data_IF_035687803170
#
_entry.id   IF_035687803170
#
_cell.length_a   1.000
_cell.length_b   1.000
_cell.length_c   1.000
_cell.angle_alpha   90.00
_cell.angle_beta   90.00
_cell.angle_gamma   90.00
#
_symmetry.space_group_name_H-M   'P 1'
#
loop_
_entity.id
_entity.type
_entity.pdbx_description
1 polymer ?
#
# COMPACT_ATOMS: atom_id res chain seq x y z
N UNK A 1 4.04 14.45 10.81
CA UNK A 1 3.74 12.91 10.91
C UNK A 1 3.86 12.64 12.50
N UNK A 2 3.33 13.67 13.19
CA UNK A 2 3.47 13.40 15.00
C UNK A 2 2.16 12.50 15.25
N UNK A 3 1.28 12.59 14.46
CA UNK A 3 -0.08 11.19 14.40
C UNK A 3 0.41 10.04 14.48
N UNK A 4 1.97 9.91 13.46
CA UNK A 4 2.14 8.65 13.37
C UNK A 4 2.65 7.92 14.28
N UNK A 5 3.25 8.93 14.73
CA UNK A 5 4.56 8.94 15.53
C UNK A 5 3.93 8.21 17.36
N UNK A 6 2.69 8.97 17.73
CA UNK A 6 1.68 9.03 18.86
C UNK A 6 1.69 7.99 18.97
N UNK A 7 0.62 7.11 17.40
CA UNK A 7 0.07 5.60 17.79
C UNK A 7 0.99 4.58 17.76
N UNK A 8 2.60 4.76 17.34
CA UNK A 8 3.94 4.29 16.78
C UNK A 8 3.80 4.15 18.82
N UNK A 9 4.32 4.82 19.48
CA UNK A 9 4.65 5.00 20.96
C UNK A 9 3.20 4.60 21.53
N UNK A 10 2.28 5.00 21.50
CA UNK A 10 0.87 3.90 22.08
C UNK A 10 1.39 2.58 21.72
N UNK A 11 1.30 1.68 21.13
CA UNK A 11 1.33 0.19 20.69
C UNK A 11 2.74 0.33 21.39
N UNK A 12 3.89 0.51 21.59
CA UNK A 12 4.95 0.05 22.01
C UNK A 12 4.85 0.28 23.58
N UNK A 13 4.43 1.02 24.25
CA UNK A 13 4.08 1.25 25.72
C UNK A 13 2.67 0.62 26.43
N UNK A 14 1.92 0.35 25.57
CA UNK A 14 0.66 0.34 26.01
C UNK A 14 -0.22 -1.13 25.32
N UNK A 15 0.47 -1.62 24.28
CA UNK A 15 0.16 -2.84 23.41
C UNK A 15 0.54 -4.06 24.53
N UNK A 16 -0.83 -4.60 23.92
CA UNK A 16 -1.09 -6.27 24.29
C UNK A 16 -0.06 -7.28 23.33
N UNK A 17 0.68 -8.06 23.90
CA UNK A 17 1.39 -8.84 23.32
C UNK A 17 0.42 -10.31 23.21
N UNK A 18 0.47 -10.51 21.80
CA UNK A 18 0.00 -12.23 21.55
C UNK A 18 0.80 -12.64 20.35
N UNK A 19 0.38 -14.10 19.77
CA UNK A 19 0.98 -14.77 19.20
C UNK A 19 0.23 -14.21 18.01
N UNK A 20 1.03 -14.63 16.99
CA UNK A 20 0.77 -14.12 15.60
C UNK A 20 0.90 -15.51 14.62
N UNK A 21 0.61 -15.72 13.47
CA UNK A 21 0.46 -16.11 11.97
C UNK A 21 2.00 -16.82 11.66
N UNK A 22 2.72 -15.93 11.74
CA UNK A 22 4.61 -16.19 11.65
C UNK A 22 5.21 -16.39 12.92
N UNK A 23 4.87 -16.82 13.78
CA UNK A 23 5.19 -17.46 14.82
C UNK A 23 6.11 -15.95 15.31
N UNK A 24 6.47 -14.91 14.78
CA UNK A 24 7.19 -13.77 15.52
C UNK A 24 6.78 -13.06 16.92
N UNK A 25 5.34 -12.98 17.16
CA UNK A 25 4.76 -12.92 18.16
C UNK A 25 4.22 -11.09 17.39
N UNK A 26 3.58 -9.99 18.48
CA UNK A 26 3.09 -8.70 18.23
C UNK A 26 2.48 -8.06 19.32
N UNK A 27 3.06 -7.09 19.57
CA UNK A 27 2.61 -6.17 20.55
C UNK A 27 1.35 -5.11 19.84
N UNK A 28 0.18 -5.19 19.94
CA UNK A 28 -0.99 -4.43 19.30
C UNK A 28 -1.62 -3.75 20.26
N UNK A 29 -2.69 -2.85 19.45
CA UNK A 29 -3.62 -2.06 20.03
C UNK A 29 -4.94 -2.21 18.95
N UNK A 30 -6.17 -2.74 19.73
CA UNK A 30 -7.18 -2.85 18.73
C UNK A 30 -7.63 -1.58 18.49
N UNK A 31 -8.27 -1.39 17.34
CA UNK A 31 -8.84 -0.10 17.06
C UNK A 31 -7.60 1.39 17.09
N UNK A 32 -7.63 2.01 16.21
CA UNK A 32 -6.72 3.52 16.46
C UNK A 32 -7.08 4.03 14.98
N UNK A 33 -6.65 5.56 14.84
CA UNK A 33 -7.21 6.52 13.81
C UNK A 33 -6.12 7.62 14.26
N UNK A 34 -5.55 7.72 12.70
CA UNK A 34 -5.14 9.26 12.79
C UNK A 34 -5.75 10.24 10.97
N UNK A 35 -5.37 11.40 11.64
CA UNK A 35 -5.65 12.50 10.74
C UNK A 35 -4.42 13.11 10.15
N UNK A 36 -4.87 13.17 8.73
CA UNK A 36 -3.53 14.04 7.90
C UNK A 36 -4.10 14.88 7.21
N UNK A 37 -3.61 16.11 7.46
CA UNK A 37 -4.31 17.36 6.68
C UNK A 37 -3.36 17.48 5.33
N UNK A 38 -3.75 17.25 3.83
CA UNK A 38 -2.51 17.39 2.99
C UNK A 38 -2.17 18.83 2.79
N UNK A 39 -3.02 20.08 3.11
CA UNK A 39 -2.08 21.34 3.70
C UNK A 39 -1.29 21.40 4.15
N UNK A 40 -1.09 20.79 5.24
CA UNK A 40 0.06 20.39 5.98
C UNK A 40 1.33 20.07 5.19
N UNK A 41 0.94 19.32 4.06
CA UNK A 41 2.29 19.30 3.47
C UNK A 41 1.85 17.70 3.32
N UNK A 42 2.66 16.59 1.69
CA UNK A 42 2.27 15.25 1.82
C UNK A 42 3.21 14.65 3.00
N UNK A 43 2.10 13.58 3.57
CA UNK A 43 2.57 12.77 4.83
C UNK A 43 3.34 11.71 4.49
N UNK A 44 4.58 11.91 4.30
CA UNK A 44 5.76 11.13 4.34
C UNK A 44 6.47 11.23 5.42
N UNK A 45 7.12 9.89 5.72
CA UNK A 45 7.18 9.81 7.44
C UNK A 45 8.89 10.47 7.04
N UNK A 46 9.51 11.05 7.75
CA UNK A 46 10.81 11.80 8.66
C UNK A 46 11.54 11.21 8.74
N UNK A 47 11.13 10.42 9.85
CA UNK A 47 11.75 10.25 11.18
C UNK A 47 12.71 8.55 10.69
N UNK A 48 12.33 8.39 9.64
CA UNK A 48 13.49 6.83 9.00
C UNK A 48 13.17 7.46 7.17
N UNK A 49 13.86 6.94 6.55
CA UNK A 49 13.63 7.33 5.19
C UNK A 49 12.96 6.01 4.60
N UNK A 50 12.03 6.60 4.01
CA UNK A 50 10.99 5.92 3.20
C UNK A 50 10.80 5.96 1.56
N UNK A 51 10.80 5.35 0.31
CA UNK A 51 11.06 5.07 -0.72
C UNK A 51 9.51 6.08 -1.42
N UNK A 52 9.12 6.96 -1.73
CA UNK A 52 8.36 7.08 -2.50
C UNK A 52 8.09 6.25 -3.44
N UNK A 53 9.15 6.57 -4.43
CA UNK A 53 9.03 5.85 -5.33
C UNK A 53 8.51 4.45 -5.96
N UNK A 54 8.78 3.42 -5.13
CA UNK A 54 8.54 2.20 -4.77
C UNK A 54 6.51 2.35 -4.43
N UNK A 55 6.39 3.20 -3.46
CA UNK A 55 4.74 3.39 -3.29
C UNK A 55 4.11 4.27 -4.21
N UNK A 56 4.73 4.99 -4.96
CA UNK A 56 4.03 5.42 -6.48
C UNK A 56 3.82 4.41 -7.83
N UNK A 57 4.79 3.80 -7.69
CA UNK A 57 5.17 2.69 -9.01
C UNK A 57 4.03 1.33 -8.02
N UNK A 58 4.12 0.51 -7.51
CA UNK A 58 2.80 0.26 -6.44
C UNK A 58 1.41 0.49 -6.64
N UNK A 59 1.19 1.75 -6.22
CA UNK A 59 -0.49 2.47 -6.24
C UNK A 59 -0.72 2.70 -8.06
N UNK A 60 0.37 2.53 -8.98
CA UNK A 60 -0.34 2.62 -10.08
C UNK A 60 -0.53 1.57 -10.80
N UNK A 61 0.11 0.93 -10.38
CA UNK A 61 0.11 -0.84 -10.72
C UNK A 61 -1.41 -1.02 -10.11
N UNK A 62 -1.97 -1.54 -9.24
CA UNK A 62 -3.30 -1.10 -8.50
C UNK A 62 -4.41 -0.82 -9.22
N UNK A 63 -3.93 0.59 -9.87
CA UNK A 63 -4.92 1.66 -10.38
C UNK A 63 -5.05 1.06 -11.79
N UNK A 64 -3.82 0.51 -12.21
CA UNK A 64 -4.21 -0.33 -13.86
C UNK A 64 -4.65 -1.49 -13.48
N UNK A 65 -5.23 -2.18 -12.61
CA UNK A 65 -6.05 -3.31 -12.67
C UNK A 65 -5.24 -4.82 -12.69
N UNK A 66 -3.46 -4.38 -13.24
CA UNK A 66 -3.00 -5.29 -13.14
C UNK A 66 -2.94 -6.02 -11.86
N UNK A 67 -2.54 -7.71 -12.04
CA UNK A 67 -2.65 -8.49 -10.91
C UNK A 67 -1.32 -8.88 -10.81
N UNK A 68 0.02 -8.96 -12.09
CA UNK A 68 0.79 -9.96 -12.14
C UNK A 68 1.85 -8.90 -11.80
N UNK A 69 2.62 -9.21 -11.31
CA UNK A 69 4.54 -8.50 -10.51
C UNK A 69 4.98 -8.28 -11.49
N UNK A 70 5.37 -8.80 -13.04
CA UNK A 70 6.31 -7.88 -14.03
C UNK A 70 6.16 -6.63 -13.83
N UNK A 71 5.18 -5.99 -14.05
CA UNK A 71 5.44 -4.23 -13.74
C UNK A 71 5.75 -4.02 -12.85
N UNK A 72 5.73 -4.52 -11.78
CA UNK A 72 6.35 -3.96 -10.97
C UNK A 72 7.79 -4.79 -10.63
N UNK A 73 8.46 -5.44 -10.94
CA UNK A 73 9.79 -5.76 -11.51
C UNK A 73 10.80 -5.39 -12.30
N UNK A 74 10.12 -5.31 -13.56
CA UNK A 74 10.38 -4.25 -14.25
C UNK A 74 10.52 -2.78 -13.97
N UNK A 75 10.53 -2.52 -13.07
CA UNK A 75 10.43 -0.95 -12.11
C UNK A 75 11.42 -1.08 -10.99
N UNK A 76 11.87 -2.47 -10.80
CA UNK A 76 12.23 -2.54 -9.36
C UNK A 76 11.71 -2.28 -8.50
N UNK A 77 10.73 -2.55 -8.22
CA UNK A 77 9.87 -2.77 -7.12
C UNK A 77 9.73 -4.31 -6.69
N UNK A 78 9.70 -4.80 -5.59
CA UNK A 78 10.04 -5.98 -5.52
C UNK A 78 9.22 -6.17 -3.91
N UNK A 79 8.47 -5.24 -3.83
CA UNK A 79 7.27 -5.85 -2.38
C UNK A 79 6.40 -6.66 -2.08
N UNK A 80 6.39 -7.22 -3.97
CA UNK A 80 4.88 -8.23 -4.26
C UNK A 80 5.92 -9.61 -4.30
N UNK A 81 7.59 -9.79 -4.29
CA UNK A 81 8.37 -10.94 -4.62
C UNK A 81 7.56 -11.99 -4.39
N UNK A 82 7.83 -11.62 -3.45
CA UNK A 82 7.78 -13.10 -2.03
C UNK A 82 6.71 -14.14 -2.19
N UNK A 83 5.24 -13.38 -2.41
CA UNK A 83 4.13 -14.02 -2.45
C UNK A 83 4.15 -15.27 -3.33
N UNK A 84 4.70 -14.79 -5.03
CA UNK A 84 4.09 -15.71 -5.98
C UNK A 84 5.57 -16.50 -6.03
N UNK A 85 6.56 -16.41 -5.40
CA UNK A 85 7.48 -17.08 -4.95
C UNK A 85 7.59 -18.56 -4.69
N UNK A 86 6.74 -18.20 -3.31
CA UNK A 86 6.32 -18.67 -2.20
C UNK A 86 5.41 -20.33 -2.96
N UNK A 87 3.93 -19.47 -3.57
CA UNK A 87 3.34 -20.20 -3.81
C UNK A 87 4.04 -20.63 -5.45
N UNK A 88 5.00 -20.23 -6.01
CA UNK A 88 5.95 -21.34 -7.31
C UNK A 88 6.29 -22.33 -6.20
N UNK A 89 7.13 -22.54 -4.99
CA UNK A 89 7.67 -23.33 -4.30
C UNK A 89 6.17 -24.13 -3.92
N UNK A 90 5.56 -24.11 -3.59
CA UNK A 90 4.52 -24.98 -3.01
C UNK A 90 3.60 -25.79 -3.77
N UNK A 91 3.55 -25.11 -4.99
CA UNK A 91 2.76 -25.93 -6.03
C UNK A 91 3.76 -26.77 -6.64
N UNK A 92 5.17 -26.77 -6.38
CA UNK A 92 5.95 -27.79 -7.43
C UNK A 92 6.58 -28.65 -6.44
N UNK A 93 6.08 -28.66 -4.94
CA UNK A 93 6.52 -29.52 -3.61
C UNK A 93 8.33 -29.45 -3.50
N UNK A 94 8.78 -28.44 -3.55
CA UNK A 94 9.92 -27.86 -3.43
C UNK A 94 10.90 -27.64 -2.29
N UNK A 95 9.33 -27.25 -1.55
CA UNK A 95 9.47 -26.82 -0.06
C UNK A 95 10.90 -27.25 0.95
N UNK A 96 10.70 -28.65 0.96
CA UNK A 96 12.49 -29.46 1.40
C UNK A 96 13.37 -28.82 0.43
N UNK A 97 13.57 -28.88 -0.59
CA UNK A 97 14.90 -28.59 -0.81
C UNK A 97 15.08 -26.97 -1.23
N UNK A 98 14.33 -25.59 -0.75
CA UNK A 98 14.25 -24.61 -0.18
C UNK A 98 13.86 -24.39 0.55
N UNK A 99 13.89 -24.51 1.72
CA UNK A 99 13.06 -24.19 3.08
C UNK A 99 13.04 -22.51 3.15
N UNK A 100 12.11 -22.39 3.73
CA UNK A 100 11.90 -20.38 3.87
C UNK A 100 12.76 -20.53 4.16
N UNK A 101 13.42 -19.14 3.65
CA UNK A 101 14.45 -17.62 3.86
C UNK A 101 15.71 -19.06 4.20
N UNK A 102 15.70 -19.96 4.11
CA UNK A 102 17.34 -20.26 3.68
C UNK A 102 18.26 -19.73 2.38
N UNK A 103 19.24 -19.92 2.38
CA UNK A 103 20.43 -19.29 1.38
C UNK A 103 20.02 -19.36 0.41
N UNK A 104 19.33 -21.31 0.37
CA UNK A 104 18.97 -21.73 -1.73
C UNK A 104 17.92 -20.95 -1.65
N UNK A 105 16.80 -20.76 -0.33
CA UNK A 105 15.53 -20.48 -0.83
C UNK A 105 16.02 -18.93 -1.56
N UNK A 106 16.32 -17.61 -0.94
CA UNK A 106 16.93 -16.52 -1.33
C UNK A 106 17.41 -16.30 -2.45
N UNK A 107 18.49 -17.28 -3.03
CA UNK A 107 19.33 -17.24 -4.10
C UNK A 107 18.38 -18.05 -5.43
N UNK A 108 17.28 -18.82 -4.91
CA UNK A 108 16.18 -19.19 -5.93
C UNK A 108 15.05 -18.59 -6.27
N UNK A 109 14.76 -17.48 -5.19
CA UNK A 109 13.89 -16.41 -5.43
C UNK A 109 14.85 -15.44 -6.24
N UNK A 110 16.01 -14.98 -6.22
CA UNK A 110 16.70 -14.13 -7.15
C UNK A 110 16.69 -14.49 -8.52
N UNK A 111 16.82 -15.91 -8.84
CA UNK A 111 16.85 -16.22 -9.95
C UNK A 111 15.27 -16.56 -10.58
N UNK A 112 14.59 -16.68 -9.68
CA UNK A 112 13.14 -16.53 -10.06
C UNK A 112 12.49 -15.19 -10.53
N UNK A 113 12.80 -14.01 -9.85
CA UNK A 113 12.70 -12.95 -10.36
C UNK A 113 13.34 -12.54 -11.55
N UNK A 114 14.69 -12.85 -11.48
CA UNK A 114 15.88 -12.59 -13.02
C UNK A 114 14.82 -13.16 -14.07
N UNK A 115 14.44 -14.68 -14.29
CA UNK A 115 13.67 -15.36 -15.16
C UNK A 115 12.03 -14.72 -15.19
N UNK A 116 11.53 -13.90 -14.52
CA UNK A 116 10.88 -12.73 -14.92
C UNK A 116 10.97 -11.94 -15.39
N UNK A 117 11.90 -11.06 -15.40
CA UNK A 117 12.85 -9.81 -15.49
C UNK A 117 12.70 -9.95 -17.11
N UNK A 118 13.44 -10.79 -17.68
CA UNK A 118 13.63 -11.48 -19.15
C UNK A 118 13.07 -12.08 -19.84
N UNK A 119 11.65 -12.44 -19.57
CA UNK A 119 10.50 -13.28 -19.82
C UNK A 119 9.54 -12.10 -20.58
N UNK A 120 9.14 -11.89 -21.44
CA UNK A 120 8.16 -11.81 -22.30
C UNK A 120 6.68 -11.82 -21.03
N UNK A 121 6.02 -10.56 -20.99
CA UNK A 121 4.25 -11.03 -20.28
C UNK A 121 3.71 -12.34 -20.97
N UNK A 122 3.56 -12.46 -21.78
CA UNK A 122 2.81 -13.74 -22.82
C UNK A 122 3.17 -14.96 -22.59
N UNK A 123 4.67 -15.15 -21.83
CA UNK A 123 5.21 -16.18 -21.39
C UNK A 123 4.06 -17.14 -20.51
N UNK A 124 4.02 -18.53 -20.73
CA UNK A 124 3.18 -19.18 -19.45
C UNK A 124 3.57 -19.04 -18.07
N UNK A 125 5.22 -19.28 -18.07
CA UNK A 125 6.08 -18.75 -17.01
C UNK A 125 5.37 -17.98 -16.05
N UNK A 126 5.22 -16.64 -17.02
CA UNK A 126 4.95 -15.55 -16.40
C UNK A 126 3.41 -15.55 -16.12
N UNK A 127 2.40 -15.43 -16.81
CA UNK A 127 1.14 -15.93 -16.81
C UNK A 127 0.92 -16.54 -15.61
N UNK A 128 1.55 -18.22 -15.58
CA UNK A 128 1.00 -18.71 -14.01
C UNK A 128 1.73 -18.66 -13.11
N UNK A 129 3.09 -18.20 -12.81
CA UNK A 129 3.52 -17.81 -11.75
C UNK A 129 3.69 -16.60 -10.97
N UNK A 130 3.32 -15.50 -11.55
CA UNK A 130 3.15 -14.10 -11.23
C UNK A 130 1.84 -13.51 -10.93
N UNK A 131 0.86 -13.97 -10.69
CA UNK A 131 -0.25 -13.61 -10.74
C UNK A 131 -0.80 -13.11 -9.34
N UNK A 132 -0.79 -12.19 -8.59
CA UNK A 132 -1.64 -12.29 -7.12
C UNK A 132 -2.86 -12.51 -6.89
N UNK A 133 -3.90 -12.91 -8.18
CA UNK A 133 -4.97 -13.32 -8.69
C UNK A 133 -5.68 -13.15 -7.07
N UNK A 134 -6.75 -12.92 -6.78
CA UNK A 134 -7.90 -11.47 -7.58
C UNK A 134 -7.60 -10.31 -6.33
N UNK A 135 -6.10 -9.63 -6.14
CA UNK A 135 -5.99 -8.67 -4.95
C UNK A 135 -6.34 -7.40 -5.45
N UNK A 136 -6.23 -6.65 -4.46
CA UNK A 136 -6.55 -5.10 -4.54
C UNK A 136 -7.29 -4.87 -5.73
N UNK A 137 -6.03 -4.28 -6.98
CA UNK A 137 -6.12 -3.64 -8.37
C UNK A 137 -7.43 -4.46 -9.26
N UNK A 138 -7.50 -5.65 -9.17
CA UNK A 138 -8.73 -6.29 -9.37
C UNK A 138 -9.91 -6.38 -9.10
N UNK A 139 -9.88 -6.36 -7.54
CA UNK A 139 -11.32 -5.95 -7.05
C UNK A 139 -12.01 -4.64 -7.31
N UNK A 140 -10.82 -3.41 -7.02
CA UNK A 140 -10.99 -1.73 -7.63
C UNK A 140 -11.61 -1.74 -8.89
N UNK A 141 -11.31 -2.71 -10.10
CA UNK A 141 -11.51 -2.15 -11.29
C UNK A 141 -12.44 -3.20 -12.12
N UNK A 142 -12.50 -4.50 -11.10
CA UNK A 142 -13.22 -5.25 -11.78
C UNK A 142 -13.94 -6.20 -10.54
N UNK A 143 -14.58 -5.92 -9.44
CA UNK A 143 -15.17 -6.14 -8.36
C UNK A 143 -15.74 -7.82 -8.55
N UNK A 144 -15.46 -8.90 -7.94
CA UNK A 144 -15.85 -10.14 -8.28
C UNK A 144 -15.91 -10.65 -9.67
N UNK A 145 -15.17 -10.74 -10.37
CA UNK A 145 -14.84 -10.41 -11.60
C UNK A 145 -16.11 -10.24 -12.52
N UNK A 146 -16.92 -9.32 -12.45
CA UNK A 146 -18.56 -8.94 -13.04
C UNK A 146 -18.42 -7.34 -13.39
N UNK A 147 -16.80 -7.13 -14.02
CA UNK A 147 -16.91 -5.64 -14.57
C UNK A 147 -17.23 -4.43 -14.10
N UNK A 148 -17.55 -4.51 -12.66
CA UNK A 148 -17.78 -3.83 -11.88
C UNK A 148 -16.82 -2.96 -11.10
N UNK A 149 -16.06 -1.40 -11.94
CA UNK A 149 -15.30 -0.44 -11.77
C UNK A 149 -15.46 0.19 -11.32
N UNK A 150 -15.30 0.24 -9.36
CA UNK A 150 -15.35 1.00 -8.21
C UNK A 150 -14.70 2.39 -8.72
N UNK A 151 -13.53 2.30 -9.18
CA UNK A 151 -12.58 3.64 -9.23
C UNK A 151 -13.72 4.33 -10.31
N UNK A 152 -13.54 4.16 -11.08
CA UNK A 152 -14.84 4.74 -12.09
C UNK A 152 -16.01 5.86 -11.34
N UNK A 153 -16.82 4.74 -10.91
CA UNK A 153 -18.09 4.53 -9.97
C UNK A 153 -17.76 5.78 -9.36
N UNK A 154 -16.85 6.21 -8.38
CA UNK A 154 -16.22 6.63 -7.35
C UNK A 154 -16.14 8.45 -8.03
N UNK A 155 -15.37 8.37 -8.78
CA UNK A 155 -14.88 9.39 -9.54
C UNK A 155 -16.27 10.01 -10.18
N UNK A 156 -17.19 9.69 -10.88
CA UNK A 156 -18.64 9.91 -11.26
C UNK A 156 -19.15 10.38 -10.28
N UNK A 157 -19.26 9.25 -9.18
CA UNK A 157 -19.97 10.34 -8.01
C UNK A 157 -19.60 11.32 -7.09
N UNK A 158 -18.22 11.50 -7.08
CA UNK A 158 -17.83 12.84 -6.97
C UNK A 158 -18.20 14.17 -7.75
N UNK A 159 -18.02 13.80 -9.05
CA UNK A 159 -18.44 14.85 -10.07
C UNK A 159 -19.74 14.82 -10.54
N UNK A 160 -20.73 14.27 -9.69
CA UNK A 160 -22.12 14.15 -10.21
C UNK A 160 -23.05 14.75 -8.99
N UNK A 161 -22.65 13.80 -7.91
CA UNK A 161 -23.36 13.52 -7.02
C UNK A 161 -22.10 13.71 -5.49
N UNK A 162 -21.77 14.82 -5.60
CA UNK A 162 -20.72 14.83 -4.30
C UNK A 162 -21.41 14.95 -2.86
N UNK A 163 -22.60 14.62 -2.41
CA UNK A 163 -23.10 14.72 -1.03
C UNK A 163 -23.42 13.12 -0.86
N UNK A 164 -23.33 12.38 -2.18
CA UNK A 164 -23.32 10.75 -1.57
C UNK A 164 -22.79 10.65 -0.75
N UNK A 165 -23.34 9.49 0.24
CA UNK A 165 -22.50 8.82 1.28
C UNK A 165 -21.93 7.60 1.06
N UNK A 166 -22.17 7.33 -0.40
CA UNK A 166 -22.14 5.66 -0.79
C UNK A 166 -20.57 5.77 -1.97
N UNK A 167 -19.70 6.49 -1.56
CA UNK A 167 -18.61 7.04 -2.61
C UNK A 167 -17.63 5.60 -2.04
N UNK A 168 -18.03 4.71 -1.92
CA UNK A 168 -16.99 3.06 -1.25
C UNK A 168 -16.46 2.45 -2.15
N UNK A 169 -14.95 1.99 -2.33
CA UNK A 169 -14.33 1.23 -3.01
C UNK A 169 -13.65 -0.18 -2.05
N UNK A 170 -14.09 -1.38 -2.50
CA UNK A 170 -13.58 -2.15 -1.26
C UNK A 170 -13.05 -3.35 -1.92
N UNK A 171 -11.68 -3.38 -1.88
CA UNK A 171 -10.72 -4.30 -2.08
C UNK A 171 -10.77 -6.01 -1.52
N UNK A 172 -12.09 -6.11 0.03
CA UNK A 172 -12.81 -6.90 0.59
C UNK A 172 -13.41 -7.72 -0.10
N UNK A 173 -13.42 -8.76 -0.50
CA UNK A 173 -14.56 -9.78 -1.33
C UNK A 173 -14.52 -11.17 -1.14
N UNK A 174 -15.66 -11.10 0.34
CA UNK A 174 -15.74 -12.66 0.47
C UNK A 174 -15.59 -13.61 -0.40
N UNK A 175 -16.40 -13.65 -1.51
CA UNK A 175 -16.20 -15.22 -2.65
C UNK A 175 -15.20 -15.10 -3.03
N UNK A 176 -14.19 -14.54 -2.89
CA UNK A 176 -12.78 -14.67 -3.76
C UNK A 176 -11.72 -14.30 -2.71
N UNK A 177 -11.83 -14.37 -1.38
CA UNK A 177 -11.05 -13.89 -0.10
C UNK A 177 -9.85 -15.19 -0.18
N UNK A 178 -9.90 -16.50 -0.71
CA UNK A 178 -9.51 -18.13 -0.17
C UNK A 178 -8.95 -18.28 -1.70
N UNK A 179 -9.06 -17.62 -2.95
CA UNK A 179 -8.46 -16.93 -4.74
C UNK A 179 -6.80 -16.43 -3.80
N UNK A 180 -7.18 -15.45 -3.33
CA UNK A 180 -5.88 -14.29 -2.80
C UNK A 180 -5.13 -14.75 -2.26
N UNK A 181 -3.36 -14.80 -3.06
CA UNK A 181 -1.98 -15.44 -2.30
C UNK A 181 -2.04 -14.07 -1.09
N UNK A 182 -2.81 -13.31 -0.86
CA UNK A 182 -2.60 -12.48 0.35
C UNK A 182 -4.06 -11.69 0.42
N UNK A 183 -4.47 -11.84 1.27
CA UNK A 183 -5.83 -10.86 1.71
C UNK A 183 -5.64 -9.95 2.10
N UNK A 184 -6.17 -8.64 1.33
CA UNK A 184 -6.23 -7.57 1.52
C UNK A 184 -6.45 -6.77 2.77
N UNK A 185 -5.23 -6.10 3.47
CA UNK A 185 -4.83 -5.72 4.56
C UNK A 185 -5.83 -4.14 4.64
N UNK A 186 -5.70 -3.45 3.84
CA UNK A 186 -6.41 -2.24 2.82
C UNK A 186 -8.06 -2.79 2.89
N UNK A 187 -9.12 -3.00 3.84
CA UNK A 187 -9.95 -3.64 3.43
C UNK A 187 -10.99 -2.73 2.30
N UNK A 188 -11.29 -1.56 3.01
CA UNK A 188 -11.92 -0.88 1.56
C UNK A 188 -11.54 0.74 1.92
N UNK A 189 -12.01 1.90 1.24
CA UNK A 189 -11.90 3.47 1.57
C UNK A 189 -13.10 3.80 1.38
N UNK A 190 -13.16 5.12 1.52
CA UNK A 190 -14.25 5.81 1.12
C UNK A 190 -13.76 7.51 1.14
N UNK A 191 -14.40 7.86 -0.08
CA UNK A 191 -14.23 9.01 -0.62
C UNK A 191 -15.14 10.28 -0.05
N UNK A 192 -15.30 11.49 0.59
CA UNK A 192 -16.36 12.55 1.02
C UNK A 192 -16.13 13.86 0.16
N UNK A 193 -16.74 14.37 0.07
CA UNK A 193 -16.91 15.96 -0.69
C UNK A 193 -17.01 16.84 0.43
N UNK A 194 -16.20 18.02 0.90
CA UNK A 194 -16.58 18.67 1.64
C UNK A 194 -16.71 19.71 0.47
N UNK A 195 -18.28 20.01 0.38
CA UNK A 195 -18.61 21.15 -1.13
C UNK A 195 -18.89 22.69 -0.59
N UNK A 196 -18.21 22.88 0.76
CA UNK A 196 -18.11 24.25 1.51
C UNK A 196 -16.57 24.57 1.23
N UNK A 197 -16.14 23.69 1.36
CA UNK A 197 -14.30 24.10 0.95
C UNK A 197 -13.58 24.12 -0.52
N UNK A 198 -14.57 23.11 -0.92
CA UNK A 198 -13.92 22.46 -2.53
C UNK A 198 -12.87 21.32 -1.99
N UNK A 199 -13.29 20.38 -1.19
CA UNK A 199 -11.71 19.79 -0.71
C UNK A 199 -12.47 17.84 -0.81
N UNK A 200 -11.76 17.41 -1.39
CA UNK A 200 -11.74 15.63 -1.43
C UNK A 200 -11.37 15.23 -0.18
N UNK A 201 -11.54 14.67 0.78
CA UNK A 201 -11.30 13.85 1.80
C UNK A 201 -11.28 12.31 1.32
N UNK A 202 -10.18 11.40 2.50
CA UNK A 202 -10.33 10.02 2.25
C UNK A 202 -10.40 9.18 3.22
N UNK A 203 -11.15 8.45 3.64
CA UNK A 203 -10.99 7.40 4.62
C UNK A 203 -10.52 6.11 4.62
N UNK A 204 -9.56 5.68 5.14
CA UNK A 204 -9.20 4.09 4.51
C UNK A 204 -9.18 3.83 6.15
N UNK A 205 -10.18 2.24 5.68
CA UNK A 205 -10.03 0.92 6.75
C UNK A 205 -8.92 0.18 6.37
N UNK A 206 -7.93 0.06 7.38
CA UNK A 206 -7.11 -1.02 7.43
C UNK A 206 -7.12 -2.05 8.48
N UNK A 207 -7.62 -3.28 7.95
CA UNK A 207 -7.76 -4.51 9.05
C UNK A 207 -6.56 -5.35 9.82
N UNK A 208 -5.64 -5.15 9.22
CA UNK A 208 -4.24 -5.31 9.83
C UNK A 208 -3.47 -4.24 9.63
N UNK A 209 -2.37 -3.84 10.47
CA UNK A 209 -1.16 -2.98 10.02
C UNK A 209 -0.27 -3.11 10.57
N UNK A 210 1.00 -3.51 10.05
CA UNK A 210 2.23 -3.50 10.71
C UNK A 210 2.72 -1.73 10.47
N UNK A 211 2.71 -1.34 11.97
CA UNK A 211 3.15 -0.02 12.32
C UNK A 211 4.36 0.53 11.55
N UNK A 212 5.59 -0.29 12.07
CA UNK A 212 6.67 0.03 11.86
C UNK A 212 7.04 -0.27 9.73
N UNK A 213 6.83 -1.23 9.13
CA UNK A 213 7.21 -1.39 7.73
C UNK A 213 6.02 -1.18 7.33
N UNK A 214 4.93 -1.31 6.99
CA UNK A 214 4.00 -1.48 6.27
C UNK A 214 3.00 0.11 6.26
N UNK A 215 2.54 0.38 7.45
CA UNK A 215 1.91 1.71 7.39
C UNK A 215 2.57 2.84 7.16
N UNK A 216 3.88 3.25 7.42
CA UNK A 216 4.24 4.24 6.41
C UNK A 216 4.17 4.50 4.99
N UNK A 217 4.28 3.76 4.40
CA UNK A 217 3.59 3.46 2.73
C UNK A 217 2.29 3.47 2.57
N UNK A 218 1.71 3.22 3.58
CA UNK A 218 0.15 3.03 3.40
C UNK A 218 -0.30 4.50 3.24
N UNK A 219 0.17 5.01 4.29
CA UNK A 219 -0.31 6.47 4.50
C UNK A 219 0.25 7.63 3.09
N UNK A 220 1.61 7.33 2.51
CA UNK A 220 1.77 8.16 1.47
C UNK A 220 1.30 7.19 0.45
N UNK A 221 0.44 5.88 0.26
CA UNK A 221 -0.17 5.83 -1.13
C UNK A 221 -1.55 6.52 -1.01
N UNK A 222 -2.66 6.21 0.31
CA UNK A 222 -3.71 6.81 0.04
C UNK A 222 -3.45 8.29 -0.07
N UNK A 223 -2.58 8.97 0.35
CA UNK A 223 -2.33 10.49 0.22
C UNK A 223 -2.33 10.70 -1.45
N UNK A 224 -1.69 10.10 -1.77
CA UNK A 224 -1.09 10.17 -3.07
C UNK A 224 -2.24 9.76 -4.25
N UNK A 225 -3.21 9.01 -3.80
CA UNK A 225 -4.47 8.48 -4.39
C UNK A 225 -5.54 9.57 -4.08
N UNK A 226 -5.77 10.22 -3.53
CA UNK A 226 -6.33 11.53 -2.48
C UNK A 226 -5.95 12.29 -3.29
N UNK A 227 -4.83 12.68 -3.45
CA UNK A 227 -4.22 13.92 -4.71
C UNK A 227 -4.98 13.75 -6.10
N UNK A 228 -4.83 12.68 -6.87
CA UNK A 228 -5.24 12.03 -7.91
C UNK A 228 -6.60 12.15 -8.55
N UNK A 229 -7.75 11.34 -7.36
CA UNK A 229 -8.82 11.69 -7.67
C UNK A 229 -9.16 12.93 -7.56
N UNK A 230 -8.50 13.99 -6.34
CA UNK A 230 -8.63 15.46 -6.31
C UNK A 230 -8.73 15.97 -7.43
N UNK A 231 -7.57 15.70 -8.24
CA UNK A 231 -6.45 16.33 -9.29
C UNK A 231 -7.84 15.90 -10.80
N UNK A 232 -8.29 15.25 -10.51
CA UNK A 232 -9.36 14.37 -11.68
C UNK A 232 -10.52 15.21 -11.96
N UNK A 233 -11.10 15.28 -10.60
CA UNK A 233 -12.66 15.72 -10.18
C UNK A 233 -12.59 17.23 -9.67
N UNK A 234 -11.68 17.67 -10.04
CA UNK A 234 -11.11 19.46 -9.65
C UNK A 234 -11.04 20.10 -8.58
N UNK A 235 -11.10 19.07 -7.54
CA UNK A 235 -11.19 19.56 -6.11
C UNK A 235 -9.70 19.41 -5.38
N UNK A 236 -9.69 20.18 -4.37
CA UNK A 236 -8.46 20.43 -3.59
C UNK A 236 -8.05 18.82 -2.73
N UNK A 237 -7.17 18.74 -2.64
CA UNK A 237 -6.72 17.59 -1.64
C UNK A 237 -7.01 17.96 -0.01
N UNK A 238 -7.83 17.32 0.66
CA UNK A 238 -8.06 17.59 1.74
C UNK A 238 -7.56 16.69 3.40
N UNK A 239 -8.43 15.52 3.88
CA UNK A 239 -7.87 14.89 4.99
C UNK A 239 -7.89 13.43 4.45
N UNK A 240 -6.53 12.86 4.44
CA UNK A 240 -6.31 11.44 4.65
C UNK A 240 -7.03 10.89 6.28
N UNK A 241 -7.88 10.19 6.18
CA UNK A 241 -8.01 9.77 7.59
C UNK A 241 -8.12 7.97 7.63
N UNK A 242 -6.84 7.71 8.29
CA UNK A 242 -6.08 6.31 8.04
C UNK A 242 -6.77 5.38 9.86
N UNK A 243 -7.77 4.71 9.90
CA UNK A 243 -8.34 3.83 10.72
C UNK A 243 -7.59 2.60 10.65
N UNK A 244 -7.20 2.26 11.57
CA UNK A 244 -6.67 1.03 11.84
C UNK A 244 -6.81 -0.08 12.95
N UNK A 245 -7.33 -0.92 12.34
CA UNK A 245 -8.29 -2.05 13.47
C UNK A 245 -7.10 -2.62 14.31
N UNK A 246 -6.29 -4.08 13.52
CA UNK A 246 -5.63 -4.75 14.26
C UNK A 246 -4.14 -3.61 14.01
N UNK A 247 -3.91 -2.69 15.14
CA UNK A 247 -2.64 -2.17 14.80
C UNK A 247 -1.47 -2.56 15.72
N UNK A 248 -0.63 -2.83 14.96
CA UNK A 248 0.70 -3.78 15.39
C UNK A 248 2.12 -3.80 15.03
N UNK A 249 3.30 -3.84 16.35
CA UNK A 249 4.32 -4.10 16.08
C UNK A 249 5.00 -5.28 16.11
N UNK A 250 5.85 -5.71 15.46
CA UNK A 250 6.34 -6.88 15.62
C UNK A 250 7.38 -7.09 16.29
N UNK A 251 7.26 -8.19 17.41
CA UNK A 251 8.77 -8.26 18.73
C UNK A 251 10.08 -8.24 18.07
N UNK A 252 10.23 -8.42 16.83
CA UNK A 252 11.73 -8.09 16.32
C UNK A 252 11.64 -6.68 15.52
N UNK A 253 10.65 -5.29 15.56
CA UNK A 253 10.89 -4.60 15.49
C UNK A 253 11.04 -3.65 16.57
N UNK A 254 11.23 -3.91 17.82
CA UNK A 254 10.91 -3.16 18.72
C UNK A 254 12.00 -2.36 19.06
N UNK A 255 13.24 -2.44 18.31
CA UNK A 255 14.44 -1.84 18.95
C UNK A 255 14.63 -0.71 17.84
N UNK A 256 13.88 -0.98 16.48
CA UNK A 256 13.95 0.13 15.47
C UNK A 256 12.62 0.82 15.66
N UNK A 257 12.09 0.30 16.06
CA UNK A 257 10.59 1.43 16.89
C UNK A 257 11.14 2.33 17.69
N UNK A 258 11.71 1.79 18.42
CA UNK A 258 12.60 2.89 19.75
C UNK A 258 13.56 3.56 18.97
N UNK A 259 14.46 3.32 17.71
CA UNK A 259 15.42 4.12 17.01
C UNK A 259 14.40 5.24 16.81
N UNK A 260 13.28 4.68 15.66
CA UNK A 260 12.38 5.79 14.97
C UNK A 260 11.80 6.87 15.58
N UNK A 261 11.40 6.21 17.21
CA UNK A 261 10.78 7.27 18.05
C UNK A 261 11.83 8.22 18.67
N UNK A 262 13.16 7.93 19.10
CA UNK A 262 14.23 9.18 18.78
C UNK A 262 14.39 10.28 17.92
N UNK A 263 14.14 9.68 16.58
CA UNK A 263 14.40 10.50 15.56
C UNK A 263 13.05 11.86 15.66
N UNK A 264 13.90 13.00 15.70
CA UNK A 264 12.33 14.12 15.64
C UNK A 264 12.28 14.21 14.12
N UNK A 265 11.02 14.02 13.75
CA UNK A 265 10.44 14.33 12.76
C UNK A 265 11.28 15.99 12.14
N UNK A 266 11.13 15.92 10.45
CA UNK A 266 11.54 16.96 9.62
C UNK A 266 10.13 18.08 9.41
N UNK A 267 10.43 19.05 8.85
CA UNK A 267 9.29 19.20 7.85
C UNK A 267 8.32 18.64 7.01
N UNK A 268 7.23 18.15 6.64
CA UNK A 268 6.57 17.82 5.89
C UNK A 268 7.21 18.06 4.03
N UNK A 269 7.14 16.73 3.35
CA UNK A 269 7.66 17.80 1.87
C UNK A 269 6.04 18.17 1.23
N UNK A 270 7.13 18.50 -0.38
CA UNK A 270 5.35 18.87 -0.94
C UNK A 270 5.43 17.54 -1.87
N UNK A 271 4.39 17.18 -2.33
CA UNK A 271 4.53 16.07 -3.78
C UNK A 271 3.58 16.83 -4.41
N UNK A 272 4.09 17.33 -6.09
CA UNK A 272 3.70 17.51 -7.21
C UNK A 272 3.39 16.51 -8.22
N UNK A 273 2.15 16.34 -8.68
CA UNK A 273 2.17 15.87 -9.92
C UNK A 273 1.73 16.54 -10.93
N UNK A 274 3.07 16.02 -11.86
CA UNK A 274 3.35 17.07 -12.96
C UNK A 274 2.59 17.05 -14.13
N UNK A 275 2.07 15.51 -14.50
CA UNK A 275 1.15 15.33 -15.80
C UNK A 275 0.15 15.85 -15.40
N UNK A 276 -0.50 16.19 -16.64
CA UNK A 276 -2.11 16.89 -16.24
C UNK A 276 -3.01 15.86 -16.52
N UNK A 277 -3.84 15.32 -15.51
CA UNK A 277 -4.72 13.99 -15.49
C UNK A 277 -6.50 14.29 -15.28
N UNK A 278 -6.88 14.28 -16.32
CA UNK A 278 -8.28 14.38 -16.39
C UNK A 278 -9.73 13.48 -16.22
N UNK A 279 -9.04 11.82 -16.68
CA UNK A 279 -9.83 11.20 -16.77
C UNK A 279 -8.60 10.10 -15.80
N UNK A 280 -9.48 8.59 -15.78
CA UNK A 280 -8.77 7.62 -15.19
C UNK A 280 -7.81 7.03 -15.74
N UNK A 281 -8.32 6.86 -17.73
CA UNK A 281 -6.95 6.23 -18.58
C UNK A 281 -6.02 7.13 -18.41
N UNK A 282 -5.47 8.74 -17.74
CA UNK A 282 -4.44 9.42 -17.71
C UNK A 282 -3.41 8.97 -16.85
N UNK A 283 -4.47 8.40 -15.17
CA UNK A 283 -3.70 7.48 -14.03
C UNK A 283 -3.27 6.51 -14.46
N UNK A 284 -3.53 5.25 -15.23
CA UNK A 284 -3.00 4.19 -15.95
C UNK A 284 -1.77 4.47 -16.49
N UNK A 285 -1.02 5.72 -17.28
CA UNK A 285 -0.85 6.14 -17.74
C UNK A 285 0.36 7.01 -17.09
N UNK A 286 0.49 7.27 -16.03
CA UNK A 286 1.07 7.87 -14.97
C UNK A 286 3.01 6.61 -14.78
N UNK A 287 3.78 7.35 -14.92
CA UNK A 287 4.77 6.91 -14.28
C UNK A 287 5.64 7.80 -13.38
N UNK A 288 6.74 7.08 -12.58
CA UNK A 288 7.51 8.21 -11.50
C UNK A 288 7.63 9.02 -11.58
N UNK A 289 8.16 9.31 -12.99
CA UNK A 289 8.64 10.77 -13.59
C UNK A 289 7.76 11.78 -13.59
N UNK A 290 6.57 11.77 -13.57
CA UNK A 290 5.85 11.94 -13.96
C UNK A 290 5.41 13.35 -12.30
N UNK A 291 5.51 12.65 -10.84
CA UNK A 291 5.81 13.25 -9.85
C UNK A 291 7.00 13.76 -9.30
N UNK A 292 6.82 14.95 -8.69
CA UNK A 292 8.12 15.73 -8.29
C UNK A 292 7.89 15.81 -6.44
N UNK A 293 9.42 15.16 -5.61
CA UNK A 293 8.97 15.29 -4.80
C UNK A 293 10.03 16.13 -4.07
N UNK A 294 9.57 17.68 -3.70
CA UNK A 294 10.07 18.87 -3.21
C UNK A 294 10.52 18.55 -1.42
N UNK A 295 11.78 19.47 -0.91
CA UNK A 295 12.19 19.65 0.30
C UNK A 295 11.85 18.03 0.80
N UNK A 296 11.74 17.18 0.82
CA UNK A 296 11.73 16.09 1.20
C UNK A 296 13.17 15.30 2.41
N UNK A 297 13.43 15.84 3.70
CA UNK A 297 14.66 15.50 3.86
C UNK A 297 14.05 14.46 5.08
N UNK A 298 15.13 13.52 5.29
CA UNK A 298 14.32 12.78 6.40
C UNK A 298 15.61 11.88 6.58
N UNK A 299 15.81 10.81 8.13
CA UNK A 299 16.57 10.45 8.83
C UNK A 299 16.91 9.26 8.06
N UNK A 300 18.02 8.30 8.63
CA UNK A 300 18.86 7.39 7.33
C UNK A 300 17.58 6.34 7.73
N UNK A 301 17.94 4.95 6.90
CA UNK A 301 17.26 4.04 6.42
C UNK A 301 17.45 3.14 8.05
N UNK A 302 16.01 2.52 8.26
CA UNK A 302 16.16 1.89 9.83
C UNK A 302 15.75 0.34 8.96
N UNK A 303 16.22 -0.35 8.98
CA UNK A 303 16.40 -1.78 8.40
C UNK A 303 15.09 -2.37 9.57
N UNK A 304 14.55 -3.73 9.11
CA UNK A 304 13.64 -4.64 9.74
C UNK A 304 13.20 -5.71 9.08
N UNK A 305 13.63 -6.79 9.74
CA UNK A 305 12.75 -8.25 9.01
C UNK A 305 11.31 -7.92 8.60
N UNK A 306 10.90 -8.53 7.40
CA UNK A 306 9.97 -9.07 6.86
C UNK A 306 9.42 -10.14 7.85
N UNK A 307 8.07 -9.81 9.02
CA UNK A 307 8.13 -11.11 9.44
C UNK A 307 6.34 -11.48 8.35
N UNK A 308 6.32 -13.09 8.33
CA UNK A 308 5.60 -13.10 6.81
C UNK A 308 5.22 -14.72 7.34
#
# INVERSE_FOLDING_TARGET
MKQYLELLQDIRDNGIGKDDRTGTGVRGIFWMQAKYDLEDGFPLVTTKKTFLRIIIVELIWLLRWETNIKYLVDRNCHIWDEWPFQNYIDSNNLSEKFPKYSQEWMEEKKNFIEKIKNLPASDEFVKKWWDLWPVYGHQWRNFNSQWVDQITNAIEQIKTNPTNRRIIVSAWNPAQIDEMLLPPCHAFFQFNVDTTNNKLNLQLYQRSADMFLWVPFNIASYSALLMMIAKITGLKPGTFTHTLWDAHIYNNHIDQVNQQLWNKPHKLPTLNILKDIKTLEDLETLEWEDFELLNYTSHEVIKAPVAV
#
